data_IF_714458660713
#
_entry.id   IF_714458660713
#
_cell.length_a   1.000
_cell.length_b   1.000
_cell.length_c   1.000
_cell.angle_alpha   90.00
_cell.angle_beta   90.00
_cell.angle_gamma   90.00
#
_symmetry.space_group_name_H-M   'P 1'
#
loop_
_entity.id
_entity.type
_entity.pdbx_description
1 polymer ?
#
# COMPACT_ATOMS: atom_id res chain seq x y z
N UNK A 1 -9.48 -11.72 -13.26
CA UNK A 1 -10.12 -12.71 -11.90
C UNK A 1 -11.21 -11.06 -11.19
N UNK A 2 -12.55 -11.69 -11.16
CA UNK A 2 -13.54 -10.48 -10.45
C UNK A 2 -13.51 -10.53 -9.02
N UNK A 3 -13.60 -9.07 -8.52
CA UNK A 3 -12.90 -9.11 -6.47
C UNK A 3 -13.24 -10.36 -6.07
N UNK A 4 -14.73 -10.71 -5.49
CA UNK A 4 -14.95 -11.89 -5.00
C UNK A 4 -14.34 -13.47 -5.45
N UNK A 5 -13.99 -13.07 -6.42
CA UNK A 5 -12.53 -14.64 -6.70
C UNK A 5 -11.84 -14.69 -6.42
N UNK A 6 -11.25 -13.69 -5.63
CA UNK A 6 -10.01 -12.91 -5.40
C UNK A 6 -9.24 -13.81 -3.66
N UNK A 7 -8.57 -14.29 -3.60
CA UNK A 7 -8.01 -14.49 -2.24
C UNK A 7 -7.94 -13.07 -1.08
N UNK A 8 -9.08 -13.60 -0.21
CA UNK A 8 -9.13 -12.36 1.13
C UNK A 8 -7.96 -11.90 2.06
N UNK A 9 -6.64 -11.80 1.26
CA UNK A 9 -5.80 -11.11 1.95
C UNK A 9 -5.17 -9.78 1.45
N UNK A 10 -4.70 -8.99 2.52
CA UNK A 10 -3.46 -7.55 1.80
C UNK A 10 -2.60 -8.29 1.58
N UNK A 11 -2.12 -7.87 0.03
CA UNK A 11 -0.92 -8.15 -0.13
C UNK A 11 0.04 -6.93 -0.55
N UNK A 12 1.06 -7.38 -0.34
CA UNK A 12 2.71 -6.45 -0.70
C UNK A 12 3.64 -6.99 -0.80
N UNK A 13 4.75 -6.90 -1.88
CA UNK A 13 6.03 -7.29 -1.92
C UNK A 13 6.48 -6.16 -2.44
N UNK A 14 8.03 -5.75 -1.91
CA UNK A 14 8.72 -4.44 -2.26
C UNK A 14 9.99 -4.64 -1.86
N UNK A 15 10.78 -3.55 -2.67
CA UNK A 15 12.19 -3.92 -1.60
C UNK A 15 12.21 -2.79 -0.47
N UNK A 16 12.83 -2.74 0.24
CA UNK A 16 13.53 -2.45 1.43
C UNK A 16 13.95 -0.32 0.97
N UNK A 17 13.43 -0.26 -0.35
CA UNK A 17 13.89 1.38 -0.80
C UNK A 17 13.02 2.33 -0.01
N UNK A 18 13.47 3.39 -0.07
CA UNK A 18 13.17 4.71 0.79
C UNK A 18 14.26 5.48 2.07
N UNK A 19 15.25 4.98 1.82
CA UNK A 19 16.72 5.75 2.07
C UNK A 19 17.80 4.35 2.40
N UNK A 20 18.66 4.93 2.74
CA UNK A 20 19.80 4.48 2.91
C UNK A 20 19.81 3.70 4.38
N UNK A 21 19.30 2.42 4.63
CA UNK A 21 19.76 1.53 5.71
C UNK A 21 20.83 1.52 6.46
N UNK A 22 20.60 1.43 7.32
CA UNK A 22 22.04 1.43 8.32
C UNK A 22 21.63 0.90 9.82
N UNK A 23 22.55 0.00 10.15
CA UNK A 23 22.43 -0.96 11.70
C UNK A 23 21.20 0.32 12.54
N UNK A 24 21.72 1.74 13.12
CA UNK A 24 20.74 2.25 13.87
C UNK A 24 19.79 2.94 12.76
N UNK A 25 19.29 2.81 11.98
CA UNK A 25 18.02 3.60 11.38
C UNK A 25 16.83 2.72 10.76
N UNK A 26 16.99 1.56 10.07
CA UNK A 26 16.59 0.62 9.45
C UNK A 26 15.47 0.51 9.66
N UNK A 27 14.82 -0.03 11.09
CA UNK A 27 14.00 0.14 11.90
C UNK A 27 12.45 1.59 11.94
N UNK A 28 13.43 2.42 11.13
CA UNK A 28 12.48 3.69 11.22
C UNK A 28 12.26 3.74 9.76
N UNK A 29 12.38 3.22 8.58
CA UNK A 29 12.25 3.00 7.51
C UNK A 29 10.82 2.57 7.11
N UNK A 30 10.10 3.49 6.09
CA UNK A 30 8.39 3.34 6.75
C UNK A 30 8.16 1.80 5.95
N UNK A 31 8.68 1.30 4.60
CA UNK A 31 8.51 -0.55 4.36
C UNK A 31 9.13 -1.16 5.74
N UNK A 32 9.81 -0.92 6.29
CA UNK A 32 10.16 -1.60 7.23
C UNK A 32 9.35 -1.85 8.58
N UNK A 33 9.05 -0.51 8.85
CA UNK A 33 7.90 -0.50 9.86
C UNK A 33 6.26 -0.98 9.08
N UNK A 34 5.99 -0.61 8.24
CA UNK A 34 4.67 -1.75 7.43
C UNK A 34 4.84 -3.09 7.51
N UNK A 35 6.03 -3.74 6.96
CA UNK A 35 5.52 -5.35 7.37
C UNK A 35 6.32 -5.82 8.72
N UNK A 36 7.06 -5.04 9.62
CA UNK A 36 6.77 -5.13 11.36
C UNK A 36 5.69 -5.28 11.47
N UNK A 37 5.18 -4.16 11.51
CA UNK A 37 3.73 -3.97 11.92
C UNK A 37 2.67 -5.01 11.77
N UNK A 38 2.67 -5.59 10.28
CA UNK A 38 1.68 -6.39 9.89
C UNK A 38 1.78 -7.88 10.38
N UNK A 39 3.69 -8.00 10.66
CA UNK A 39 3.85 -9.44 11.38
C UNK A 39 3.73 -9.14 12.82
N UNK A 40 3.39 -8.18 13.49
CA UNK A 40 3.51 -7.59 14.87
C UNK A 40 1.76 -8.08 15.21
N UNK A 41 0.83 -8.31 14.33
CA UNK A 41 -0.64 -7.85 14.38
C UNK A 41 -0.61 -9.61 14.14
N UNK A 42 0.02 -10.60 13.24
CA UNK A 42 -0.04 -11.92 13.30
C UNK A 42 0.22 -12.73 14.27
N UNK A 43 1.31 -12.08 14.78
CA UNK A 43 1.87 -12.76 16.01
C UNK A 43 0.97 -12.65 17.49
N UNK A 44 0.73 -11.09 17.61
CA UNK A 44 -0.23 -11.27 18.49
C UNK A 44 -1.70 -12.16 18.71
N UNK A 45 -2.09 -11.95 17.29
CA UNK A 45 -3.28 -13.06 16.75
C UNK A 45 -2.97 -14.07 17.26
N UNK A 46 -1.97 -14.40 16.57
CA UNK A 46 -1.16 -16.32 17.13
C UNK A 46 -1.38 -16.44 18.49
N UNK A 47 -0.66 -15.40 18.75
CA UNK A 47 -0.72 -15.53 20.90
C UNK A 47 -1.82 -15.51 21.36
N UNK A 48 -2.79 -14.59 21.01
CA UNK A 48 -4.32 -15.02 21.56
C UNK A 48 -5.58 -16.35 21.27
N UNK A 49 -4.87 -16.72 19.83
CA UNK A 49 -5.37 -17.81 19.53
C UNK A 49 -4.86 -18.84 20.51
N UNK A 50 -3.38 -19.05 20.41
CA UNK A 50 -3.23 -20.46 21.20
C UNK A 50 -3.59 -20.19 22.98
N UNK A 51 -3.73 -18.64 23.72
CA UNK A 51 -4.21 -18.31 24.47
C UNK A 51 -5.50 -18.71 25.16
N UNK A 52 -6.40 -18.30 23.61
CA UNK A 52 -8.16 -19.11 23.87
C UNK A 52 -7.84 -20.66 23.77
N UNK A 53 -7.02 -21.21 23.17
CA UNK A 53 -7.19 -22.74 22.77
C UNK A 53 -6.80 -23.29 23.94
N UNK A 54 -5.83 -22.68 25.20
CA UNK A 54 -5.31 -23.18 26.46
C UNK A 54 -6.39 -23.26 27.44
N UNK A 55 -7.32 -22.20 26.99
CA UNK A 55 -8.76 -21.72 28.10
C UNK A 55 -8.36 -20.57 28.95
N UNK A 56 -7.06 -20.00 28.34
CA UNK A 56 -6.75 -18.55 29.20
C UNK A 56 -8.24 -17.48 28.48
N UNK A 57 -8.59 -16.94 29.23
CA UNK A 57 -9.50 -15.52 29.12
C UNK A 57 -8.94 -14.49 28.14
N UNK A 58 -9.31 -14.38 27.41
CA UNK A 58 -8.90 -13.11 26.14
C UNK A 58 -10.07 -12.29 26.20
N UNK A 59 -10.26 -11.13 26.99
CA UNK A 59 -10.91 -10.35 26.84
C UNK A 59 -10.85 -9.27 25.80
N UNK A 60 -10.28 -9.29 24.84
CA UNK A 60 -10.03 -8.21 23.96
C UNK A 60 -10.01 -8.51 22.37
N UNK A 61 -10.34 -9.67 21.56
CA UNK A 61 -10.54 -9.71 20.18
C UNK A 61 -11.67 -11.01 20.33
N UNK A 62 -12.93 -11.08 19.57
CA UNK A 62 -13.13 -12.39 18.63
C UNK A 62 -12.85 -13.47 18.14
N UNK A 63 -13.42 -14.46 17.95
CA UNK A 63 -12.66 -15.81 17.74
C UNK A 63 -12.71 -15.38 15.99
N UNK A 64 -13.60 -14.51 15.11
CA UNK A 64 -13.51 -14.39 13.93
C UNK A 64 -12.22 -13.36 13.55
N UNK A 65 -11.86 -12.30 14.29
CA UNK A 65 -10.63 -11.35 14.39
C UNK A 65 -9.94 -12.29 14.56
N UNK A 66 -9.10 -12.89 15.69
CA UNK A 66 -8.45 -13.48 15.76
C UNK A 66 -7.69 -14.58 14.34
N UNK A 67 -8.67 -15.20 14.00
CA UNK A 67 -9.04 -15.63 12.76
C UNK A 67 -8.05 -14.88 11.38
N UNK A 68 -8.99 -13.92 11.58
CA UNK A 68 -8.82 -12.70 10.37
C UNK A 68 -7.09 -12.20 10.47
N UNK A 69 -6.47 -11.52 11.83
CA UNK A 69 -5.58 -11.22 11.61
C UNK A 69 -4.05 -12.26 11.71
N UNK A 70 -4.60 -13.94 11.68
CA UNK A 70 -3.92 -14.68 11.70
C UNK A 70 -3.29 -14.70 9.95
N UNK A 71 -4.66 -14.57 9.13
CA UNK A 71 -4.53 -15.45 7.53
C UNK A 71 -4.33 -13.69 6.92
N UNK A 72 -4.97 -12.91 7.18
CA UNK A 72 -5.12 -11.42 6.14
C UNK A 72 -3.95 -10.63 5.55
N UNK A 73 -2.94 -11.12 6.32
CA UNK A 73 -1.25 -10.49 6.06
C UNK A 73 -0.93 -11.21 4.87
N UNK A 74 -0.67 -11.16 4.06
CA UNK A 74 0.47 -11.33 3.47
C UNK A 74 1.66 -10.07 2.56
N UNK A 75 2.41 -9.91 3.53
CA UNK A 75 3.25 -8.96 3.35
C UNK A 75 4.40 -8.99 4.00
N UNK A 76 5.20 -8.62 2.72
CA UNK A 76 6.79 -9.68 3.00
C UNK A 76 7.33 -8.41 2.07
N UNK A 77 8.95 -8.29 2.32
CA UNK A 77 9.99 -7.51 1.51
C UNK A 77 10.72 -8.53 0.85
N UNK A 78 10.30 -8.21 -1.00
CA UNK A 78 10.55 -8.66 -1.26
C UNK A 78 12.36 -8.82 -1.94
N UNK A 79 12.94 -7.70 -1.38
CA UNK A 79 14.42 -7.76 -1.36
C UNK A 79 14.78 -7.00 -0.51
N UNK A 80 16.25 -6.89 0.07
CA UNK A 80 16.91 -6.16 1.25
C UNK A 80 17.63 -5.59 0.06
N UNK A 81 17.71 -4.15 -0.11
CA UNK A 81 19.05 -3.15 -0.95
C UNK A 81 19.12 -1.83 -0.43
N UNK A 82 19.88 -1.03 -0.81
CA UNK A 82 20.06 0.34 -0.05
C UNK A 82 20.53 0.33 0.81
N UNK A 83 21.44 -1.00 1.53
CA UNK A 83 21.93 -0.57 2.74
C UNK A 83 23.50 -0.50 2.98
N UNK A 84 23.86 -0.49 3.85
CA UNK A 84 25.53 -0.41 4.40
C UNK A 84 25.64 -1.06 5.51
N UNK A 85 26.99 -1.72 5.58
CA UNK A 85 27.70 -2.55 6.13
C UNK A 85 26.16 -4.12 6.20
N UNK A 86 26.35 -4.27 7.50
CA UNK A 86 25.54 -5.50 7.63
C UNK A 86 23.73 -5.63 7.83
N UNK A 87 23.67 -4.12 7.21
CA UNK A 87 22.07 -3.74 8.06
C UNK A 87 21.09 -4.48 7.17
N UNK A 88 21.19 -4.66 5.84
CA UNK A 88 20.57 -5.96 4.77
C UNK A 88 20.03 -7.10 5.62
N UNK A 89 21.17 -7.92 6.02
CA UNK A 89 21.04 -9.27 6.79
C UNK A 89 20.82 -9.02 8.14
N UNK A 90 20.90 -7.87 9.18
CA UNK A 90 19.68 -7.86 9.92
C UNK A 90 18.40 -7.54 9.32
N UNK A 91 18.11 -6.74 8.52
CA UNK A 91 16.39 -6.58 8.17
C UNK A 91 16.78 -8.08 7.63
N UNK A 92 17.21 -8.74 6.97
CA UNK A 92 16.36 -9.73 6.95
C UNK A 92 16.43 -11.19 7.67
N UNK A 93 17.13 -11.00 8.43
CA UNK A 93 16.83 -11.53 10.40
C UNK A 93 15.62 -11.25 10.81
N UNK A 94 15.39 -10.17 10.80
CA UNK A 94 14.54 -9.79 11.78
C UNK A 94 12.72 -9.59 10.82
N UNK A 95 12.93 -9.11 9.42
CA UNK A 95 11.75 -9.51 9.36
C UNK A 95 11.50 -10.41 8.03
N UNK A 96 12.37 -11.30 8.20
CA UNK A 96 11.87 -12.50 7.81
C UNK A 96 13.26 -12.89 6.42
N UNK A 97 13.16 -14.22 5.57
CA UNK A 97 13.84 -14.00 4.26
C UNK A 97 12.94 -13.13 2.72
N UNK A 98 14.09 -13.05 1.99
CA UNK A 98 13.74 -12.21 0.74
C UNK A 98 12.40 -13.20 0.43
N UNK A 99 11.23 -12.34 0.02
CA UNK A 99 10.06 -13.24 -0.76
C UNK A 99 9.99 -12.51 -1.96
N UNK A 100 10.51 -12.64 -3.22
CA UNK A 100 10.51 -12.03 -4.39
C UNK A 100 8.97 -12.12 -4.98
N UNK A 101 8.74 -11.31 -5.11
CA UNK A 101 7.13 -11.38 -6.38
C UNK A 101 7.84 -12.00 -7.77
N UNK A 102 7.15 -13.13 -8.32
CA UNK A 102 8.25 -13.92 -10.10
C UNK A 102 7.33 -13.63 -10.36
N UNK A 103 6.02 -13.16 -10.89
CA UNK A 103 5.20 -12.63 -11.69
C UNK A 103 4.20 -11.64 -11.04
N UNK A 104 3.37 -11.00 -11.64
CA UNK A 104 2.65 -9.58 -10.90
C UNK A 104 1.30 -10.92 -10.46
N UNK A 105 1.21 -11.76 -9.12
CA UNK A 105 0.50 -12.34 -8.13
C UNK A 105 -0.57 -10.77 -7.85
N UNK A 106 -0.73 -10.08 -7.86
CA UNK A 106 -1.15 -9.11 -6.99
C UNK A 106 -2.96 -9.22 -7.96
N UNK A 107 -3.21 -9.42 -9.26
CA UNK A 107 -4.32 -10.17 -9.57
C UNK A 107 -5.03 -11.21 -9.00
N UNK A 108 -4.44 -11.54 -7.47
CA UNK A 108 -5.07 -13.10 -7.47
C UNK A 108 -5.80 -12.70 -5.83
N UNK A 109 -5.29 -11.30 -5.32
CA UNK A 109 -5.35 -10.88 -4.32
C UNK A 109 -6.58 -9.30 -4.22
N UNK A 110 -7.35 -9.37 -3.13
CA UNK A 110 -9.04 -8.55 -2.89
C UNK A 110 -8.47 -7.17 -2.57
N UNK A 111 -6.80 -6.99 -1.28
CA UNK A 111 -6.76 -5.66 -0.82
C UNK A 111 -5.33 -5.54 -1.34
N UNK A 112 -4.58 -4.67 -1.90
CA UNK A 112 -3.40 -4.22 -2.19
C UNK A 112 -2.88 -3.44 -1.65
N UNK A 113 -1.74 -3.30 -0.97
CA UNK A 113 -1.06 -2.02 -0.29
C UNK A 113 -0.04 -0.92 -1.42
N UNK A 114 -0.41 -0.42 -1.66
CA UNK A 114 0.82 0.94 -2.05
C UNK A 114 1.45 1.93 -1.20
N UNK A 115 2.36 1.94 -1.28
CA UNK A 115 3.66 2.30 -0.46
C UNK A 115 4.81 2.81 -1.29
N UNK A 116 5.30 4.25 -1.00
CA UNK A 116 6.21 4.49 -1.54
C UNK A 116 7.82 4.06 -1.21
N UNK A 117 8.40 4.24 -2.25
CA UNK A 117 9.97 4.15 -2.21
C UNK A 117 10.98 5.32 -1.65
N UNK A 118 12.51 5.29 -2.53
CA UNK A 118 13.06 6.70 -2.65
C UNK A 118 11.94 7.71 -3.49
N UNK A 119 11.12 7.49 -3.54
CA UNK A 119 10.05 8.90 -4.28
C UNK A 119 8.47 7.71 -3.98
N UNK A 120 7.74 8.82 -5.31
CA UNK A 120 6.29 7.78 -5.12
C UNK A 120 6.21 6.90 -5.62
N UNK A 121 5.44 5.47 -5.46
CA UNK A 121 5.02 4.06 -6.02
C UNK A 121 4.89 4.53 -7.06
N UNK A 122 5.63 3.91 -7.97
CA UNK A 122 5.43 4.12 -9.79
C UNK A 122 4.71 2.29 -9.70
N UNK A 123 4.15 1.53 -9.04
CA UNK A 123 2.94 0.40 -8.57
C UNK A 123 1.77 0.99 -8.92
N UNK A 124 1.29 1.96 -8.37
CA UNK A 124 0.03 2.18 -8.19
C UNK A 124 -1.32 2.34 -9.25
N UNK A 125 -0.64 2.90 -10.75
CA UNK A 125 -1.53 2.68 -11.37
C UNK A 125 -1.75 0.98 -11.98
N UNK A 126 -0.45 0.25 -11.66
CA UNK A 126 -1.07 -1.08 -12.08
C UNK A 126 -2.03 -1.67 -11.07
N UNK A 127 -1.66 -1.34 -9.97
CA UNK A 127 -2.56 -1.91 -8.64
C UNK A 127 -3.83 -1.78 -9.06
N UNK A 128 -4.43 -0.38 -9.21
CA UNK A 128 -5.60 -0.09 -9.36
C UNK A 128 -6.37 -0.97 -10.40
N UNK A 129 -5.19 -0.96 -11.70
CA UNK A 129 -5.83 -1.70 -12.91
C UNK A 129 -6.59 -3.45 -12.25
N UNK A 130 -6.11 -3.52 -11.10
CA UNK A 130 -6.22 -5.62 -10.82
C UNK A 130 -7.63 -5.18 -10.26
N UNK A 131 -8.73 -4.41 -10.18
CA UNK A 131 -10.41 -4.92 -9.60
C UNK A 131 -9.79 -5.41 -8.03
N UNK A 132 -8.91 -4.62 -7.67
CA UNK A 132 -8.61 -4.53 -5.54
C UNK A 132 -9.04 -3.34 -5.19
N UNK A 133 -9.44 -3.45 -4.07
CA UNK A 133 -8.98 -2.53 -3.13
C UNK A 133 -7.88 -1.68 -3.09
N UNK A 134 -7.47 -0.50 -3.49
CA UNK A 134 -5.86 0.00 -3.01
C UNK A 134 -5.88 0.66 -2.18
N UNK A 135 -4.95 0.10 -0.89
CA UNK A 135 -4.65 0.84 0.07
C UNK A 135 -3.51 1.76 -0.34
N UNK A 136 -3.51 3.01 -0.05
CA UNK A 136 -1.97 4.13 -0.26
C UNK A 136 -1.91 4.47 1.09
N UNK A 137 -0.98 4.75 0.78
CA UNK A 137 0.06 5.58 1.82
C UNK A 137 0.90 6.61 1.17
N UNK A 138 0.94 7.82 0.51
CA UNK A 138 1.91 8.11 0.18
C UNK A 138 2.44 9.96 0.85
N UNK A 139 3.75 10.33 0.66
CA UNK A 139 3.62 11.75 1.06
C UNK A 139 3.94 12.66 0.06
N UNK A 140 3.76 12.06 -1.23
CA UNK A 140 3.72 12.84 -2.12
C UNK A 140 2.44 13.15 -2.80
N UNK A 141 2.37 14.70 -3.58
CA UNK A 141 1.51 15.10 -4.48
C UNK A 141 1.81 14.21 -5.43
N UNK A 142 1.08 13.48 -6.44
CA UNK A 142 0.73 12.84 -7.15
C UNK A 142 0.42 14.16 -8.57
N UNK A 143 0.73 13.51 -10.24
CA UNK A 143 -0.36 14.26 -11.40
C UNK A 143 -1.92 13.94 -11.33
N UNK A 144 -2.41 12.39 -10.92
CA UNK A 144 -2.96 12.07 -10.90
C UNK A 144 -4.08 12.77 -9.59
N UNK A 145 -3.80 13.30 -8.70
CA UNK A 145 -4.48 13.45 -7.67
C UNK A 145 -5.82 14.20 -7.54
N UNK A 146 -6.09 15.16 -9.02
CA UNK A 146 -7.19 15.30 -8.93
C UNK A 146 -8.08 14.52 -9.74
N UNK A 147 -7.64 13.34 -10.26
CA UNK A 147 -8.10 12.43 -11.17
C UNK A 147 -8.80 11.68 -10.74
N UNK A 148 -8.09 11.07 -9.15
CA UNK A 148 -9.04 9.66 -8.53
C UNK A 148 -8.99 10.27 -7.01
N UNK A 149 -10.18 10.01 -6.56
CA UNK A 149 -10.91 10.52 -5.75
C UNK A 149 -10.76 9.60 -4.26
N UNK A 150 -10.04 9.36 -2.98
CA UNK A 150 -9.85 9.03 -1.51
C UNK A 150 -11.42 8.80 -0.98
N UNK A 151 -11.54 7.11 -1.16
CA UNK A 151 -12.64 6.78 -0.48
C UNK A 151 -13.57 6.30 -1.78
N UNK A 152 -13.40 6.54 -2.65
CA UNK A 152 -14.33 6.05 -4.16
C UNK A 152 -13.61 5.06 -4.67
N UNK A 153 -11.79 5.31 -5.54
CA UNK A 153 -11.26 4.93 -6.07
C UNK A 153 -10.08 4.04 -5.64
N UNK A 154 -10.04 4.57 -4.47
CA UNK A 154 -8.65 4.03 -3.49
C UNK A 154 -8.44 4.45 -2.07
N UNK A 155 -8.20 3.79 -1.00
CA UNK A 155 -8.17 3.70 0.49
C UNK A 155 -7.08 4.32 0.94
N UNK A 156 -7.12 6.09 1.05
CA UNK A 156 -6.11 6.54 1.57
C UNK A 156 -5.59 5.77 3.11
N UNK A 157 -4.39 5.60 3.04
CA UNK A 157 -3.85 5.03 4.83
C UNK A 157 -3.14 6.20 5.19
N UNK A 158 -2.79 6.56 6.72
CA UNK A 158 -2.07 7.39 7.54
C UNK A 158 -0.53 6.79 7.90
N UNK A 159 0.19 7.59 8.13
CA UNK A 159 1.42 7.45 7.72
C UNK A 159 2.12 6.48 9.27
N UNK A 160 0.96 6.27 10.48
CA UNK A 160 0.92 5.33 11.60
C UNK A 160 0.54 3.97 11.11
N UNK A 161 -0.65 3.98 10.14
CA UNK A 161 -1.18 2.54 9.77
C UNK A 161 -2.01 2.41 11.27
N UNK A 162 -2.31 3.10 12.34
CA UNK A 162 -2.88 2.37 13.70
C UNK A 162 -4.19 2.76 12.97
N UNK A 163 -4.89 2.69 12.38
CA UNK A 163 -6.46 2.34 11.62
C UNK A 163 -6.05 1.20 10.68
N UNK A 164 -5.47 0.45 10.20
CA UNK A 164 -5.39 -0.89 9.85
C UNK A 164 -6.25 -2.00 10.09
N UNK A 165 -5.62 -2.40 11.31
CA UNK A 165 -6.21 -3.15 11.88
C UNK A 165 -7.89 -3.14 11.72
N UNK A 166 -8.49 -1.93 12.55
CA UNK A 166 -10.10 -1.53 12.23
C UNK A 166 -10.98 -1.71 10.52
N UNK A 167 -9.68 -1.07 10.08
CA UNK A 167 -10.08 -0.83 8.83
C UNK A 167 -10.37 -2.63 8.10
N UNK A 168 -9.12 -3.27 8.08
CA UNK A 168 -8.94 -4.19 7.57
C UNK A 168 -10.23 -5.53 7.93
N UNK A 169 -10.75 -5.45 8.66
CA UNK A 169 -11.61 -5.92 10.15
C UNK A 169 -12.78 -5.95 9.28
N UNK A 170 -13.40 -4.72 9.25
CA UNK A 170 -14.57 -4.25 8.59
C UNK A 170 -14.64 -4.28 7.31
N UNK A 171 -13.69 -4.08 6.19
CA UNK A 171 -13.74 -4.41 4.87
C UNK A 171 -14.02 -5.96 4.77
N UNK A 172 -13.63 -6.76 5.78
CA UNK A 172 -13.66 -8.42 5.30
C UNK A 172 -14.75 -8.86 6.36
N UNK A 173 -14.98 -8.22 7.89
CA UNK A 173 -15.64 -9.17 8.21
C UNK A 173 -17.29 -8.38 8.25
N UNK A 174 -17.11 -7.35 8.07
CA UNK A 174 -18.31 -6.71 7.74
C UNK A 174 -19.45 -6.67 6.47
N UNK A 175 -20.54 -7.08 6.79
CA UNK A 175 -21.44 -7.05 4.89
C UNK A 175 -21.19 -5.89 3.96
N UNK A 176 -21.30 -4.90 4.91
CA UNK A 176 -21.41 -3.06 4.54
C UNK A 176 -19.76 -3.18 4.15
N UNK A 177 -19.15 -3.87 4.67
CA UNK A 177 -17.62 -3.34 3.96
C UNK A 177 -17.55 -4.25 3.18
N UNK A 178 -17.53 -5.46 3.16
CA UNK A 178 -17.24 -6.51 2.08
C UNK A 178 -18.15 -5.60 0.29
N UNK A 179 -18.86 -5.57 0.63
CA UNK A 179 -19.76 -4.95 -0.50
C UNK A 179 -19.41 -3.53 -1.06
N UNK A 180 -18.72 -2.41 0.28
CA UNK A 180 -18.03 -1.07 -0.45
C UNK A 180 -16.45 -1.69 -0.65
N UNK A 181 -15.95 -2.23 -0.42
CA UNK A 181 -14.88 -3.06 -0.70
C UNK A 181 -15.05 -3.22 -2.46
N UNK A 182 -16.00 -3.96 -2.98
CA UNK A 182 -16.08 -4.40 -4.41
C UNK A 182 -16.46 -3.67 -5.08
N UNK A 183 -17.47 -2.57 -4.25
CA UNK A 183 -17.52 -0.89 -5.24
C UNK A 183 -16.11 -0.27 -5.81
N UNK A 184 -15.43 0.24 -4.64
CA UNK A 184 -14.21 0.63 -4.38
C UNK A 184 -13.23 -0.06 -5.60
N UNK A 185 -13.11 -1.47 -5.77
CA UNK A 185 -12.39 -2.04 -6.08
C UNK A 185 -12.80 -1.95 -7.54
N UNK A 186 -13.89 -2.32 -8.10
CA UNK A 186 -14.50 -1.95 -9.51
C UNK A 186 -14.19 -0.40 -9.84
N UNK A 187 -14.82 0.77 -8.96
CA UNK A 187 -14.64 1.76 -9.26
C UNK A 187 -13.33 2.14 -9.66
N UNK A 188 -12.27 2.09 -8.44
CA UNK A 188 -11.20 2.61 -9.10
C UNK A 188 -10.45 1.48 -10.49
N UNK A 189 -10.61 0.66 -10.37
CA UNK A 189 -10.33 -0.31 -11.53
C UNK A 189 -10.90 0.70 -12.98
N UNK A 190 -12.20 1.12 -13.02
CA UNK A 190 -12.73 1.64 -14.23
C UNK A 190 -12.20 2.94 -14.43
N UNK A 191 -12.24 3.81 -13.24
CA UNK A 191 -11.72 5.18 -13.53
C UNK A 191 -9.89 5.10 -14.00
N UNK A 192 -9.15 4.80 -13.37
CA UNK A 192 -7.93 4.35 -13.63
C UNK A 192 -8.05 4.10 -15.18
N UNK A 193 -8.95 3.53 -15.89
CA UNK A 193 -8.49 3.15 -17.57
C UNK A 193 -9.38 4.53 -18.03
N UNK A 194 -10.05 4.98 -17.27
CA UNK A 194 -10.11 6.74 -18.35
C UNK A 194 -9.47 7.70 -18.28
N UNK A 195 -8.84 7.68 -16.89
CA UNK A 195 -8.02 9.17 -16.31
C UNK A 195 -6.51 8.39 -16.56
N UNK A 196 -5.99 7.45 -16.58
CA UNK A 196 -4.97 7.42 -16.06
C UNK A 196 -3.97 6.49 -17.54
N UNK A 197 -4.44 7.03 -18.59
CA UNK A 197 -4.09 6.20 -19.64
C UNK A 197 -2.75 7.12 -20.30
N UNK A 198 -1.90 6.55 -21.03
CA UNK A 198 -0.53 7.11 -21.49
C UNK A 198 -0.77 8.69 -22.28
N UNK A 199 -2.10 8.45 -22.84
CA UNK A 199 -2.31 9.83 -23.70
C UNK A 199 -2.79 10.71 -22.77
N UNK A 200 -3.01 10.42 -21.16
CA UNK A 200 -3.42 11.56 -20.33
C UNK A 200 -2.61 11.75 -19.41
N UNK A 201 -1.46 11.11 -19.27
CA UNK A 201 -0.19 11.71 -18.87
C UNK A 201 0.37 12.42 -19.54
N UNK A 202 0.28 12.02 -20.95
CA UNK A 202 1.17 12.67 -22.09
C UNK A 202 0.56 14.35 -21.98
N UNK A 203 -0.63 14.55 -22.40
CA UNK A 203 -1.31 15.61 -22.33
C UNK A 203 -0.95 16.30 -20.93
N UNK A 204 -0.54 16.24 -19.64
CA UNK A 204 -0.85 16.44 -18.64
C UNK A 204 0.80 17.45 -18.72
N UNK A 205 1.98 16.39 -18.97
CA UNK A 205 3.40 16.82 -19.15
C UNK A 205 3.25 17.94 -20.11
N UNK A 206 2.74 17.74 -21.43
CA UNK A 206 2.94 18.42 -22.30
C UNK A 206 1.88 19.87 -21.99
N UNK A 207 0.80 20.09 -21.25
CA UNK A 207 0.33 21.36 -20.63
C UNK A 207 1.19 21.91 -20.06
N UNK A 208 1.93 21.11 -18.83
CA UNK A 208 2.46 21.68 -18.23
C UNK A 208 3.67 22.09 -18.56
N UNK A 209 4.63 21.43 -19.19
CA UNK A 209 5.60 22.40 -20.33
C UNK A 209 5.11 23.50 -20.99
N UNK A 210 4.20 23.72 -21.22
CA UNK A 210 3.37 25.11 -22.03
C UNK A 210 3.38 25.96 -21.34
N UNK A 211 2.69 25.64 -20.04
CA UNK A 211 2.12 26.82 -18.85
C UNK A 211 3.80 27.21 -18.26
N UNK A 212 4.80 26.47 -18.29
CA UNK A 212 5.72 26.65 -17.40
C UNK A 212 7.13 27.54 -18.28
N UNK A 213 6.48 27.26 -19.75
CA UNK A 213 7.39 28.07 -20.48
C UNK A 213 6.66 29.35 -20.70
N UNK A 214 5.63 29.17 -21.03
CA UNK A 214 4.66 31.01 -20.38
C UNK A 214 5.39 31.73 -19.26
N UNK A 215 5.02 31.02 -17.61
CA UNK A 215 5.56 31.57 -17.15
C UNK A 215 6.67 32.06 -16.83
N UNK A 216 8.12 31.50 -17.58
CA UNK A 216 9.44 32.09 -17.19
C UNK A 216 9.39 32.71 -18.87
N UNK A 217 8.66 33.34 -19.60
CA UNK A 217 9.28 33.89 -21.35
C UNK A 217 9.40 35.53 -20.10
N UNK A 218 11.16 35.61 -20.91
CA UNK A 218 11.45 36.48 -20.34
C UNK A 218 10.72 37.91 -20.99
N UNK A 219 10.16 38.16 -22.28
CA UNK A 219 8.96 38.76 -22.52
C UNK A 219 8.21 39.41 -21.82
N UNK A 220 7.50 38.61 -20.40
CA UNK A 220 7.04 38.62 -19.58
C UNK A 220 7.21 39.13 -18.24
N UNK A 221 8.82 38.91 -18.24
CA UNK A 221 9.32 39.47 -16.98
C UNK A 221 9.70 41.25 -17.41
N UNK A 222 9.33 41.61 -18.38
CA UNK A 222 9.63 43.92 -18.78
C UNK A 222 8.73 44.15 -18.41
N UNK A 223 7.23 43.56 -18.10
CA UNK A 223 6.46 44.49 -18.22
C UNK A 223 5.68 44.44 -16.81
N UNK A 224 6.71 44.42 -15.48
CA UNK A 224 6.52 44.20 -14.16
C UNK A 224 7.25 45.38 -13.43
N UNK A 225 7.47 46.78 -14.08
CA UNK A 225 8.63 47.73 -13.67
C UNK A 225 7.23 49.22 -13.90
#
# INVERSE_FOLDING_TARGET
>A
MPFLGKETALYWRGSSTGGQATRLNWRHGHRERFVSFTQSLQNAAQVLGASSFLGLKTDKLNKEQIKLFQEVFDVHMGAYIQCVDEACSEMERVLGPADREPEDTTSNYRYLFDIDGNSMSTRFYRLLSRQAVVLKQTWFQEWHDDRLIPWAHYIPVTMTMEELPALIDFLVNDPEGEALSAEIALAGSARSREVLREIDMSIYIYRLLLEMAELYDPKNATDSV
#
